data_IF_511679384922
#
_entry.id   IF_511679384922
#
_cell.length_a   1.000
_cell.length_b   1.000
_cell.length_c   1.000
_cell.angle_alpha   90.00
_cell.angle_beta   90.00
_cell.angle_gamma   90.00
#
_symmetry.space_group_name_H-M   'P 1'
#
loop_
_entity.id
_entity.type
_entity.pdbx_description
1 polymer ?
#
# COMPACT_ATOMS: atom_id res chain seq x y z
N UNK A 1 30.24 -76.79 23.21
CA UNK A 1 29.33 -76.11 23.35
C UNK A 1 29.33 -75.47 22.30
N UNK A 2 28.01 -76.15 20.97
CA UNK A 2 26.68 -75.29 20.56
C UNK A 2 27.39 -74.24 19.16
N UNK A 3 27.36 -74.40 18.16
CA UNK A 3 25.51 -74.94 17.55
C UNK A 3 25.00 -73.44 16.64
N UNK A 4 25.00 -73.39 15.44
CA UNK A 4 23.88 -72.74 14.41
C UNK A 4 23.67 -71.52 14.64
N UNK A 5 23.16 -70.85 13.54
CA UNK A 5 22.74 -69.38 12.95
C UNK A 5 21.11 -69.38 13.58
N UNK A 6 20.37 -68.43 12.82
CA UNK A 6 19.84 -66.69 13.67
C UNK A 6 19.05 -66.04 13.34
N UNK A 7 18.72 -64.95 13.74
CA UNK A 7 17.98 -64.11 13.37
C UNK A 7 17.70 -63.04 14.88
N UNK A 8 17.18 -61.84 14.69
CA UNK A 8 16.59 -60.73 13.41
C UNK A 8 16.14 -59.19 14.07
N UNK A 9 15.57 -58.21 13.77
CA UNK A 9 15.33 -57.34 14.04
C UNK A 9 15.32 -56.08 15.41
N UNK A 10 15.61 -54.73 15.12
CA UNK A 10 14.73 -53.76 14.46
C UNK A 10 15.17 -52.60 14.56
N UNK A 11 15.36 -51.58 14.17
CA UNK A 11 15.48 -50.41 13.56
C UNK A 11 14.72 -49.32 14.35
N UNK A 12 15.08 -48.62 15.34
CA UNK A 12 14.49 -47.41 15.03
C UNK A 12 15.63 -46.14 14.57
N UNK A 13 15.77 -45.35 14.05
CA UNK A 13 15.72 -44.30 13.26
C UNK A 13 15.12 -43.51 14.12
N UNK A 14 15.68 -42.32 14.82
CA UNK A 14 15.30 -40.72 15.19
C UNK A 14 15.40 -40.00 13.95
N UNK A 15 14.46 -40.45 13.21
CA UNK A 15 14.22 -39.39 12.13
C UNK A 15 13.58 -38.30 13.29
N UNK A 16 13.86 -37.10 13.69
CA UNK A 16 13.37 -35.70 14.30
C UNK A 16 12.66 -35.42 12.64
N UNK A 17 11.54 -35.05 12.50
CA UNK A 17 10.77 -35.01 11.21
C UNK A 17 11.24 -33.14 11.38
N UNK A 18 11.71 -32.66 10.21
CA UNK A 18 12.46 -30.89 9.88
C UNK A 18 10.79 -30.52 10.02
N UNK A 19 10.62 -29.24 10.80
CA UNK A 19 9.90 -28.07 11.14
C UNK A 19 9.38 -27.85 9.12
N UNK A 20 8.02 -28.28 9.09
CA UNK A 20 7.56 -28.07 7.93
C UNK A 20 7.78 -26.89 7.65
N UNK A 21 8.32 -25.25 7.51
CA UNK A 21 8.25 -23.99 7.31
C UNK A 21 7.73 -23.60 6.35
N UNK A 22 6.51 -23.73 6.41
CA UNK A 22 5.07 -24.07 5.64
C UNK A 22 4.14 -23.51 6.34
N UNK A 23 3.50 -22.48 5.84
CA UNK A 23 2.31 -21.76 6.36
C UNK A 23 0.81 -22.96 6.22
N UNK A 24 0.61 -23.36 7.28
CA UNK A 24 -0.34 -24.87 7.69
C UNK A 24 -2.02 -23.96 6.68
N UNK A 25 -2.74 -24.77 6.23
CA UNK A 25 -3.94 -24.84 5.46
C UNK A 25 -4.94 -23.64 5.95
N UNK A 26 -4.76 -24.04 7.71
CA UNK A 26 -5.71 -23.36 8.62
C UNK A 26 -5.16 -21.27 8.99
N UNK A 27 -3.78 -21.40 8.91
CA UNK A 27 -3.09 -20.19 8.54
C UNK A 27 -3.81 -19.26 7.94
N UNK A 28 -3.59 -19.87 6.47
CA UNK A 28 -4.08 -19.32 4.97
C UNK A 28 -5.70 -19.02 4.81
N UNK A 29 -6.33 -19.68 5.51
CA UNK A 29 -7.82 -19.79 5.49
C UNK A 29 -8.40 -18.39 6.62
N UNK A 30 -7.54 -18.63 7.92
CA UNK A 30 -7.75 -17.79 9.15
C UNK A 30 -7.14 -15.83 8.62
N UNK A 31 -6.47 -15.93 7.92
CA UNK A 31 -5.59 -14.84 7.25
C UNK A 31 -6.58 -14.70 6.08
N UNK A 32 -6.72 -15.30 5.18
CA UNK A 32 -7.80 -14.82 4.41
C UNK A 32 -9.33 -14.00 5.02
N UNK A 33 -9.70 -14.76 5.97
CA UNK A 33 -10.74 -14.63 6.96
C UNK A 33 -10.67 -12.87 7.55
N UNK A 34 -9.48 -13.12 7.93
CA UNK A 34 -9.00 -11.46 9.12
C UNK A 34 -9.19 -10.42 7.77
N UNK A 35 -8.52 -10.62 6.32
CA UNK A 35 -8.32 -9.75 5.28
C UNK A 35 -10.01 -9.52 4.84
N UNK A 36 -10.71 -10.53 4.27
CA UNK A 36 -11.99 -10.27 4.28
C UNK A 36 -12.59 -9.52 5.44
N UNK A 37 -13.11 -9.77 6.27
CA UNK A 37 -13.44 -8.98 7.70
C UNK A 37 -13.21 -7.67 7.81
N UNK A 38 -11.38 -7.61 7.56
CA UNK A 38 -10.99 -5.78 7.88
C UNK A 38 -11.40 -4.98 6.05
N UNK A 39 -11.61 -5.71 4.84
CA UNK A 39 -12.13 -4.96 3.91
C UNK A 39 -13.63 -4.87 4.08
N UNK A 40 -14.59 -5.64 4.31
CA UNK A 40 -15.76 -5.36 4.99
C UNK A 40 -15.96 -4.58 6.05
N UNK A 41 -15.20 -4.13 6.73
CA UNK A 41 -15.10 -2.81 8.19
C UNK A 41 -15.87 -3.35 9.03
N UNK A 42 -15.43 -5.46 9.19
CA UNK A 42 -15.89 -5.71 10.46
C UNK A 42 -14.37 -6.15 11.34
N UNK A 43 -14.03 -5.09 11.98
CA UNK A 43 -13.02 -4.81 12.32
C UNK A 43 -12.94 -6.20 13.76
N UNK A 44 -13.86 -6.33 14.63
CA UNK A 44 -14.28 -7.19 15.43
C UNK A 44 -14.10 -8.70 15.24
N UNK A 45 -14.41 -8.57 13.73
CA UNK A 45 -14.33 -10.36 13.19
C UNK A 45 -12.62 -10.33 13.11
N UNK A 46 -12.24 -9.50 12.56
CA UNK A 46 -10.81 -9.45 12.13
C UNK A 46 -10.07 -10.00 12.97
N UNK A 47 -10.57 -8.75 14.30
CA UNK A 47 -9.28 -9.19 15.85
C UNK A 47 -9.68 -10.55 16.06
N UNK A 48 -11.00 -11.29 15.87
CA UNK A 48 -11.09 -12.29 16.26
C UNK A 48 -10.05 -13.62 15.53
N UNK A 49 -10.29 -13.28 14.19
CA UNK A 49 -9.09 -14.19 13.24
C UNK A 49 -7.90 -13.88 13.65
N UNK A 50 -7.50 -12.64 13.67
CA UNK A 50 -5.71 -12.36 14.44
C UNK A 50 -5.49 -13.08 15.68
N UNK A 51 -6.32 -12.83 16.34
CA UNK A 51 -6.65 -14.12 17.70
C UNK A 51 -6.04 -15.45 17.42
N UNK A 52 -7.05 -16.11 16.87
CA UNK A 52 -6.58 -17.09 16.75
C UNK A 52 -5.55 -17.29 15.50
N UNK A 53 -5.11 -16.79 14.96
CA UNK A 53 -4.05 -16.89 14.43
C UNK A 53 -2.53 -16.76 15.58
N UNK A 54 -2.55 -15.77 16.30
CA UNK A 54 -1.51 -15.73 16.77
C UNK A 54 -1.36 -16.83 17.97
N UNK A 55 -2.40 -17.53 18.39
CA UNK A 55 -2.06 -18.67 19.49
C UNK A 55 -1.85 -19.83 18.38
N UNK A 56 -1.89 -19.47 17.24
CA UNK A 56 -1.44 -20.62 16.06
C UNK A 56 0.18 -19.79 15.94
N UNK A 57 0.51 -19.18 15.57
CA UNK A 57 1.81 -18.56 15.37
C UNK A 57 2.57 -17.57 16.42
N UNK A 58 2.88 -17.81 17.50
CA UNK A 58 2.88 -16.74 18.54
C UNK A 58 4.25 -15.76 18.09
N UNK A 59 5.41 -16.15 17.14
CA UNK A 59 6.16 -15.35 16.92
C UNK A 59 5.97 -14.13 15.53
N UNK A 60 4.90 -14.79 14.89
CA UNK A 60 4.95 -13.48 13.41
C UNK A 60 4.73 -12.30 14.22
N UNK A 61 5.37 -11.43 14.06
CA UNK A 61 5.26 -9.33 14.13
C UNK A 61 4.67 -8.95 13.38
N UNK A 62 3.98 -9.80 12.33
CA UNK A 62 2.61 -9.16 11.43
C UNK A 62 1.29 -9.55 11.92
N UNK A 63 1.40 -10.39 12.59
CA UNK A 63 0.00 -10.77 13.14
C UNK A 63 -0.65 -9.17 14.37
N UNK A 64 0.65 -8.93 15.07
CA UNK A 64 0.66 -7.99 16.23
C UNK A 64 0.70 -6.76 15.05
N UNK A 65 1.26 -6.90 14.14
CA UNK A 65 1.22 -5.56 12.88
C UNK A 65 -0.15 -4.93 13.00
N UNK A 66 -0.81 -6.24 12.05
CA UNK A 66 -2.35 -6.31 11.52
C UNK A 66 -3.38 -6.05 12.49
N UNK A 67 -3.14 -6.70 13.94
CA UNK A 67 -3.58 -6.59 15.05
C UNK A 67 -3.51 -4.67 15.39
N UNK A 68 -2.71 -3.52 15.73
CA UNK A 68 -2.32 -2.92 15.79
C UNK A 68 -3.51 -1.62 14.91
N UNK A 69 -3.09 -2.66 13.54
CA UNK A 69 -3.91 -1.48 12.38
C UNK A 69 -5.21 -1.97 12.68
N UNK A 70 -5.78 -2.87 12.76
CA UNK A 70 -7.17 -3.12 12.94
C UNK A 70 -7.76 -2.52 14.23
N UNK A 71 -7.14 -2.49 14.95
CA UNK A 71 -7.65 -1.76 16.44
C UNK A 71 -7.67 0.18 16.06
N UNK A 72 -6.41 0.33 15.42
CA UNK A 72 -6.53 1.92 15.00
C UNK A 72 -7.48 2.61 13.88
N UNK A 73 -8.12 1.00 13.04
CA UNK A 73 -8.98 1.50 12.10
C UNK A 73 -10.81 1.45 12.94
N UNK A 74 -10.74 0.14 13.98
CA UNK A 74 -11.89 -0.13 14.82
C UNK A 74 -12.22 1.34 15.81
N UNK A 75 -11.09 2.14 15.83
CA UNK A 75 -10.93 3.10 16.80
C UNK A 75 -11.44 4.65 16.14
N UNK A 76 -12.01 4.49 14.73
CA UNK A 76 -11.83 5.53 14.28
C UNK A 76 -10.84 6.15 13.43
N UNK A 77 -9.51 5.44 14.20
CA UNK A 77 -8.07 6.50 14.04
C UNK A 77 -7.82 7.32 14.69
N UNK A 78 -8.34 7.09 16.14
CA UNK A 78 -8.18 8.10 17.22
C UNK A 78 -7.14 7.58 17.92
N UNK A 79 -6.49 6.48 17.93
CA UNK A 79 -5.52 5.71 18.61
C UNK A 79 -4.67 5.93 17.82
N UNK A 80 -4.01 6.79 17.44
CA UNK A 80 -2.70 7.01 16.77
C UNK A 80 -1.47 7.12 17.59
N UNK A 81 -1.49 7.15 18.87
CA UNK A 81 -0.37 7.08 19.66
C UNK A 81 0.42 5.80 20.07
N UNK A 82 -0.37 5.05 20.27
CA UNK A 82 -1.09 3.64 20.54
C UNK A 82 -0.33 2.59 19.25
N UNK A 83 -0.81 3.12 17.99
CA UNK A 83 -0.05 2.60 16.86
C UNK A 83 0.91 2.97 16.82
N UNK A 84 1.87 3.70 16.69
CA UNK A 84 2.82 4.32 17.22
C UNK A 84 4.05 3.75 18.05
N UNK A 85 3.27 3.87 18.68
CA UNK A 85 4.12 3.07 20.39
C UNK A 85 4.59 1.16 19.73
N UNK A 86 3.07 0.75 19.09
CA UNK A 86 3.47 -0.41 18.87
C UNK A 86 4.28 -1.17 17.57
N UNK A 87 4.06 0.22 16.90
CA UNK A 87 5.03 0.22 15.34
C UNK A 87 6.81 0.07 15.94
N UNK A 88 6.58 1.32 16.93
CA UNK A 88 8.54 1.05 17.24
C UNK A 88 8.63 0.38 17.91
N UNK A 89 7.96 -0.39 18.67
CA UNK A 89 8.24 -1.87 19.53
C UNK A 89 8.52 -2.28 18.63
N UNK A 90 7.68 -3.33 17.44
CA UNK A 90 8.00 -4.03 16.49
C UNK A 90 9.56 -3.84 15.66
N UNK A 91 9.78 -1.96 15.33
CA UNK A 91 10.85 -2.17 14.80
C UNK A 91 12.40 -2.23 15.26
N UNK A 92 11.93 -2.09 16.74
CA UNK A 92 13.57 -2.65 17.69
C UNK A 92 13.51 -3.64 17.99
N UNK A 93 12.88 -4.68 17.85
CA UNK A 93 12.48 -5.98 17.99
C UNK A 93 13.20 -6.59 16.48
N UNK A 94 12.89 -5.77 15.36
CA UNK A 94 13.41 -6.17 14.12
C UNK A 94 14.86 -5.89 14.04
N UNK A 95 14.98 -4.99 15.01
CA UNK A 95 16.54 -4.21 14.17
C UNK A 95 17.27 -4.44 15.76
N UNK A 96 16.99 -5.26 16.69
CA UNK A 96 17.64 -5.66 17.52
C UNK A 96 18.11 -7.20 17.23
N UNK A 97 17.41 -7.74 16.06
CA UNK A 97 18.22 -8.94 15.57
C UNK A 97 19.36 -8.84 14.90
N UNK A 98 19.94 -8.48 13.82
CA UNK A 98 21.22 -8.08 13.34
C UNK A 98 21.62 -6.81 12.66
N UNK A 99 22.71 -5.90 13.48
CA UNK A 99 23.26 -4.55 13.31
C UNK A 99 23.67 -4.63 12.12
N UNK A 100 23.55 -4.94 11.12
CA UNK A 100 23.52 -4.56 9.64
C UNK A 100 22.49 -4.79 9.03
N UNK A 101 22.06 -3.44 8.56
CA UNK A 101 21.02 -3.24 7.57
C UNK A 101 21.77 -3.99 6.44
N UNK A 102 21.29 -5.26 5.68
CA UNK A 102 21.31 -5.86 4.34
C UNK A 102 20.05 -5.56 3.63
N UNK A 103 20.10 -5.47 2.55
CA UNK A 103 19.25 -4.95 1.41
C UNK A 103 17.51 -5.97 1.60
N UNK A 104 18.14 -6.93 2.09
CA UNK A 104 17.19 -8.54 2.65
C UNK A 104 16.43 -8.00 3.61
N UNK A 105 16.56 -7.80 4.38
CA UNK A 105 15.97 -6.90 5.65
C UNK A 105 14.98 -5.90 5.51
N UNK A 106 15.41 -4.78 4.60
CA UNK A 106 14.33 -4.09 4.46
C UNK A 106 13.58 -4.22 3.46
N UNK A 107 13.80 -5.26 2.91
CA UNK A 107 12.28 -6.03 1.94
C UNK A 107 11.26 -6.79 2.58
N UNK A 108 11.89 -7.82 3.57
CA UNK A 108 10.86 -8.27 4.55
C UNK A 108 10.36 -7.58 5.39
N UNK A 109 11.01 -6.71 6.05
CA UNK A 109 10.35 -5.66 6.66
C UNK A 109 9.49 -4.58 6.62
N UNK A 110 9.74 -4.57 4.70
CA UNK A 110 9.18 -3.09 4.13
C UNK A 110 7.52 -2.52 4.27
N UNK A 111 6.92 -3.39 4.95
CA UNK A 111 5.39 -3.05 5.34
C UNK A 111 5.55 -2.44 6.60
N UNK A 112 6.15 -3.17 7.72
CA UNK A 112 6.09 -2.34 8.71
C UNK A 112 6.75 -0.85 8.60
N UNK A 113 7.64 -0.39 7.81
CA UNK A 113 8.11 0.71 7.63
C UNK A 113 7.45 1.54 6.71
N UNK A 114 6.74 0.93 5.47
CA UNK A 114 5.71 1.32 5.27
C UNK A 114 4.61 2.14 6.38
N UNK A 115 4.07 1.12 6.87
CA UNK A 115 3.32 2.35 8.11
C UNK A 115 3.56 2.89 9.24
N UNK A 116 5.04 2.75 9.48
CA UNK A 116 5.35 3.49 10.03
C UNK A 116 5.89 5.36 9.19
N UNK A 117 5.68 4.99 8.22
CA UNK A 117 6.13 6.32 7.30
C UNK A 117 4.39 6.90 7.40
N UNK A 118 3.16 6.28 7.22
CA UNK A 118 1.83 6.42 7.10
C UNK A 118 1.90 7.13 8.32
N UNK A 119 2.10 7.17 9.26
CA UNK A 119 1.72 7.05 11.02
C UNK A 119 2.73 8.42 10.80
N UNK A 120 4.12 8.62 10.85
CA UNK A 120 4.39 9.73 10.76
C UNK A 120 3.76 10.84 10.05
N UNK A 121 3.36 10.62 8.73
CA UNK A 121 2.61 11.70 8.09
C UNK A 121 1.16 12.15 8.63
N UNK A 122 0.72 11.39 9.46
CA UNK A 122 -0.91 11.89 9.70
C UNK A 122 -0.17 12.86 11.20
N UNK A 123 1.16 12.44 11.56
CA UNK A 123 1.49 13.17 12.36
C UNK A 123 2.34 14.28 12.39
N UNK A 124 2.23 14.59 11.06
CA UNK A 124 2.83 15.62 10.41
C UNK A 124 4.44 15.98 10.65
N UNK A 125 5.22 14.86 10.57
CA UNK A 125 6.70 14.55 11.28
C UNK A 125 7.31 14.13 9.65
N UNK A 126 6.67 15.10 8.67
CA UNK A 126 6.71 15.44 7.34
C UNK A 126 8.13 14.54 6.49
N UNK A 127 9.47 15.29 7.53
CA UNK A 127 10.96 15.03 7.05
C UNK A 127 11.21 13.38 7.66
N UNK A 128 10.87 12.47 8.67
CA UNK A 128 11.13 11.52 9.18
C UNK A 128 9.97 10.73 8.06
N UNK A 129 9.05 10.94 7.75
CA UNK A 129 8.21 10.29 6.66
C UNK A 129 9.11 9.77 5.59
N UNK A 130 10.04 11.25 5.26
CA UNK A 130 10.48 11.31 3.46
C UNK A 130 11.21 10.00 3.58
N UNK A 131 12.31 10.15 5.20
CA UNK A 131 13.34 9.45 5.06
C UNK A 131 13.24 8.00 5.26
N UNK A 132 12.20 7.15 5.95
CA UNK A 132 11.77 6.22 5.73
C UNK A 132 11.48 6.12 4.81
N UNK A 133 10.44 6.77 3.43
CA UNK A 133 9.94 6.43 2.36
C UNK A 133 10.68 6.59 1.28
N UNK A 134 12.11 7.31 1.44
CA UNK A 134 13.25 7.45 0.43
C UNK A 134 14.25 6.20 0.70
N UNK A 135 14.13 5.81 1.79
CA UNK A 135 14.96 4.33 1.72
C UNK A 135 14.09 3.18 1.64
N UNK A 136 12.73 3.09 1.38
CA UNK A 136 11.83 2.11 0.78
C UNK A 136 11.58 2.15 -0.63
N UNK A 137 12.18 3.29 -1.55
CA UNK A 137 11.78 3.46 -2.87
C UNK A 137 13.62 3.32 -3.30
N UNK A 138 14.43 2.68 -2.76
CA UNK A 138 15.72 2.23 -2.81
C UNK A 138 15.60 0.62 -3.70
N UNK A 139 14.90 0.15 -2.72
CA UNK A 139 14.35 -1.39 -3.02
C UNK A 139 12.83 -1.63 -3.63
N UNK A 140 12.66 -0.35 -4.11
CA UNK A 140 10.92 -0.75 -4.87
C UNK A 140 11.02 -1.79 -5.93
N UNK A 141 12.26 -2.57 -6.85
CA UNK A 141 12.07 -3.14 -7.69
C UNK A 141 11.25 -4.42 -7.24
N UNK A 142 11.93 -5.25 -6.20
CA UNK A 142 11.55 -6.31 -5.32
C UNK A 142 10.02 -6.18 -5.24
N UNK A 143 9.29 -5.20 -4.68
CA UNK A 143 7.88 -5.24 -4.30
C UNK A 143 6.94 -5.06 -4.99
N UNK A 144 5.75 -5.63 -4.97
CA UNK A 144 4.49 -5.74 -5.67
C UNK A 144 4.04 -4.94 -6.51
N UNK A 145 3.70 -4.96 -7.44
CA UNK A 145 2.91 -3.49 -8.08
C UNK A 145 2.40 -2.70 -7.24
N UNK A 146 1.30 -3.20 -6.62
CA UNK A 146 0.24 -2.20 -5.55
C UNK A 146 1.21 -2.07 -4.80
N UNK A 147 1.94 -2.30 -3.91
CA UNK A 147 2.47 -1.87 -2.33
C UNK A 147 4.02 -0.68 -3.15
N UNK A 148 4.45 -1.17 -3.90
CA UNK A 148 5.62 -0.12 -4.95
C UNK A 148 4.62 0.97 -4.81
N UNK A 149 3.55 1.02 -6.08
CA UNK A 149 2.67 2.35 -6.17
C UNK A 149 2.40 3.15 -5.09
N UNK A 150 1.83 2.14 -3.58
CA UNK A 150 1.28 2.80 -2.57
C UNK A 150 2.58 3.70 -1.71
N UNK A 151 3.77 3.30 -1.85
CA UNK A 151 4.60 3.91 -1.42
C UNK A 151 5.72 5.10 -2.50
N UNK A 152 5.14 4.98 -3.60
CA UNK A 152 5.72 6.12 -4.40
C UNK A 152 4.45 7.61 -4.16
N UNK A 153 3.33 7.16 -4.28
CA UNK A 153 2.29 8.41 -3.94
C UNK A 153 2.25 8.49 -2.84
N UNK A 154 2.58 7.84 -1.68
CA UNK A 154 3.37 8.55 -0.27
C UNK A 154 4.14 9.43 0.25
N UNK A 155 4.95 8.99 -1.05
CA UNK A 155 6.52 10.14 -1.27
C UNK A 155 6.25 11.03 -2.24
N UNK A 156 4.79 10.93 -2.99
CA UNK A 156 4.66 12.40 -3.53
C UNK A 156 4.15 13.51 -3.39
N UNK A 157 3.02 12.72 -1.97
CA UNK A 157 2.56 13.56 -0.96
C UNK A 157 3.82 14.20 0.02
N UNK A 158 4.50 13.85 0.26
CA UNK A 158 5.16 14.33 1.33
C UNK A 158 6.37 15.34 0.39
N UNK A 159 6.34 15.11 -0.65
CA UNK A 159 7.54 15.94 -1.33
C UNK A 159 6.56 17.45 -1.74
N UNK A 160 5.40 16.80 -2.17
CA UNK A 160 4.74 18.34 -2.26
C UNK A 160 4.17 19.30 -1.21
N UNK A 161 3.70 18.51 0.15
CA UNK A 161 3.88 19.13 1.64
C UNK A 161 5.18 19.63 2.08
N UNK A 162 6.35 18.72 1.24
CA UNK A 162 7.35 19.82 1.90
C UNK A 162 8.19 20.81 1.24
N UNK A 163 7.34 21.40 -0.45
CA UNK A 163 7.51 22.13 -1.03
C UNK A 163 8.53 21.53 -1.93
N UNK A 164 8.85 20.22 -2.32
CA UNK A 164 9.93 19.70 -3.35
C UNK A 164 9.01 19.43 -4.39
N UNK A 165 8.34 20.45 -5.22
CA UNK A 165 7.81 19.68 -6.55
C UNK A 165 8.81 19.16 -7.61
N UNK A 166 9.69 19.15 -7.82
CA UNK A 166 10.62 18.74 -8.91
C UNK A 166 11.06 17.56 -8.62
N UNK A 167 11.60 17.40 -7.09
CA UNK A 167 11.27 15.62 -6.62
C UNK A 167 10.02 15.04 -7.26
N UNK A 168 8.71 15.49 -6.77
CA UNK A 168 7.34 15.07 -7.01
C UNK A 168 6.96 14.56 -8.42
N UNK A 169 7.71 15.87 -9.34
CA UNK A 169 7.49 15.78 -11.09
C UNK A 169 7.93 14.21 -11.77
N UNK A 170 9.46 14.63 -10.55
CA UNK A 170 10.44 13.44 -11.30
C UNK A 170 9.77 12.16 -11.09
N UNK A 171 9.46 11.83 -9.87
CA UNK A 171 8.71 10.45 -9.42
C UNK A 171 7.74 10.18 -9.71
N UNK A 172 7.04 10.99 -10.71
CA UNK A 172 5.39 10.98 -11.07
C UNK A 172 5.75 10.54 -12.76
N UNK A 173 6.58 10.87 -13.28
CA UNK A 173 7.06 10.50 -14.68
C UNK A 173 7.83 8.94 -14.31
N UNK A 174 8.08 8.35 -12.85
CA UNK A 174 8.83 7.51 -13.15
C UNK A 174 7.59 5.77 -12.96
N UNK A 175 6.53 6.68 -12.25
CA UNK A 175 5.02 6.16 -11.65
C UNK A 175 4.49 5.77 -12.75
N UNK A 176 4.51 6.50 -13.80
CA UNK A 176 4.02 6.51 -15.26
C UNK A 176 4.78 5.53 -15.73
N UNK A 177 5.70 5.46 -16.23
CA UNK A 177 6.15 4.19 -16.74
C UNK A 177 5.97 2.82 -16.31
N UNK A 178 6.00 2.74 -14.83
CA UNK A 178 5.78 1.15 -13.87
C UNK A 178 4.67 0.77 -14.07
N UNK A 179 3.35 1.68 -14.14
CA UNK A 179 2.14 1.87 -14.54
C UNK A 179 1.45 1.45 -15.80
N UNK A 180 2.50 1.70 -16.95
CA UNK A 180 2.40 1.55 -18.25
C UNK A 180 2.83 0.37 -18.85
N UNK A 181 3.99 -0.44 -17.80
CA UNK A 181 5.20 -1.74 -18.08
C UNK A 181 4.27 -2.88 -17.43
N UNK A 182 3.30 -2.60 -16.33
CA UNK A 182 3.02 -3.70 -15.47
C UNK A 182 1.63 -4.30 -16.53
N UNK A 183 1.30 -3.68 -17.34
CA UNK A 183 -0.24 -3.90 -18.65
C UNK A 183 0.22 -4.75 -19.52
N UNK A 184 1.77 -5.14 -19.78
CA UNK A 184 2.57 -5.68 -20.93
C UNK A 184 3.32 -7.09 -20.57
N UNK A 185 3.20 -7.64 -19.73
CA UNK A 185 4.33 -8.89 -19.68
C UNK A 185 3.47 -9.96 -18.94
N UNK A 186 3.22 -11.07 -19.84
CA UNK A 186 2.96 -12.13 -20.08
C UNK A 186 1.97 -13.07 -21.24
N UNK A 187 3.01 -12.69 -22.54
CA UNK A 187 2.48 -13.24 -23.91
C UNK A 187 2.95 -14.90 -23.62
N UNK A 188 2.24 -15.63 -23.33
CA UNK A 188 2.45 -17.07 -22.84
C UNK A 188 1.45 -17.90 -23.27
N UNK A 189 1.06 -18.60 -24.50
CA UNK A 189 0.49 -19.35 -25.18
C UNK A 189 -0.63 -19.96 -23.84
N UNK A 190 -2.42 -19.99 -24.93
CA UNK A 190 -3.35 -20.62 -25.28
C UNK A 190 -3.23 -22.08 -24.98
N UNK A 191 -3.51 -22.38 -23.78
CA UNK A 191 -3.68 -24.22 -23.44
C UNK A 191 -5.15 -24.05 -23.42
N UNK A 192 -6.37 -24.68 -23.17
CA UNK A 192 -7.71 -24.54 -23.45
C UNK A 192 -8.09 -25.21 -21.71
N UNK A 193 -8.91 -24.86 -20.94
CA UNK A 193 -9.13 -26.02 -19.86
C UNK A 193 -10.32 -24.82 -19.12
N UNK A 194 -11.56 -25.48 -19.60
CA UNK A 194 -13.31 -25.40 -19.45
C UNK A 194 -12.96 -25.80 -18.16
N UNK A 195 -13.83 -24.88 -17.02
CA UNK A 195 -14.64 -25.11 -16.10
C UNK A 195 -15.34 -23.57 -15.25
N UNK A 196 -16.36 -24.19 -15.01
CA UNK A 196 -17.86 -22.79 -15.35
C UNK A 196 -17.59 -22.53 -13.62
N UNK A 197 -17.48 -21.24 -13.34
CA UNK A 197 -18.83 -20.32 -12.35
C UNK A 197 -18.49 -19.36 -12.49
N UNK A 198 -20.12 -19.04 -12.26
CA UNK A 198 -20.58 -17.68 -12.63
C UNK A 198 -20.41 -17.09 -11.33
N UNK A 199 -19.41 -16.06 -12.07
CA UNK A 199 -19.39 -14.89 -10.65
C UNK A 199 -18.96 -13.47 -11.44
N UNK A 200 -19.65 -12.95 -11.09
CA UNK A 200 -19.72 -11.21 -12.25
C UNK A 200 -18.93 -10.96 -11.72
N UNK A 201 -17.29 -10.58 -11.90
CA UNK A 201 -16.40 -9.56 -12.49
C UNK A 201 -15.47 -10.09 -13.43
N UNK A 202 -15.08 -9.33 -14.27
CA UNK A 202 -14.29 -9.48 -15.19
C UNK A 202 -12.83 -8.72 -15.04
N UNK A 203 -12.32 -9.73 -14.28
CA UNK A 203 -10.97 -9.60 -13.38
C UNK A 203 -10.32 -8.29 -14.62
N UNK A 204 -10.12 -8.83 -15.70
CA UNK A 204 -9.41 -7.80 -16.69
C UNK A 204 -10.09 -6.10 -16.92
N UNK A 205 -11.29 -6.16 -16.05
CA UNK A 205 -12.01 -4.64 -16.33
C UNK A 205 -11.76 -4.23 -14.91
N UNK A 206 -11.34 -4.75 -14.23
CA UNK A 206 -11.05 -4.24 -12.86
C UNK A 206 -9.50 -3.58 -12.89
N UNK A 207 -8.99 -4.44 -12.80
CA UNK A 207 -7.24 -4.17 -13.32
C UNK A 207 -7.47 -3.38 -14.17
N UNK A 208 -8.25 -2.56 -15.46
CA UNK A 208 -8.10 -1.75 -16.26
C UNK A 208 -8.58 -0.37 -15.45
N UNK A 209 -9.87 -0.46 -15.01
CA UNK A 209 -10.23 0.63 -14.04
C UNK A 209 -9.02 1.31 -12.80
N UNK A 210 -8.87 0.44 -12.26
CA UNK A 210 -7.75 0.79 -11.56
C UNK A 210 -5.79 1.46 -11.84
N UNK A 211 -5.94 1.19 -13.09
CA UNK A 211 -5.01 1.99 -13.84
C UNK A 211 -5.01 3.22 -14.32
N UNK A 212 -6.55 3.31 -14.96
CA UNK A 212 -7.06 4.69 -15.31
C UNK A 212 -7.01 5.59 -13.98
N UNK A 213 -7.61 4.83 -12.50
CA UNK A 213 -7.55 5.84 -11.68
C UNK A 213 -6.63 6.04 -10.90
N UNK A 214 -5.17 5.54 -11.28
CA UNK A 214 -3.83 5.60 -10.47
C UNK A 214 -3.12 7.01 -12.01
N UNK A 215 -3.58 6.84 -13.20
CA UNK A 215 -3.71 7.64 -14.27
C UNK A 215 -4.29 8.93 -13.83
N UNK A 216 -5.62 8.87 -13.51
CA UNK A 216 -5.95 9.97 -12.80
C UNK A 216 -5.51 11.17 -11.90
N UNK A 217 -4.87 10.26 -10.53
CA UNK A 217 -4.22 10.53 -9.66
C UNK A 217 -2.98 11.48 -9.83
N UNK A 218 -2.33 10.89 -11.43
CA UNK A 218 -0.85 11.25 -11.48
C UNK A 218 -1.18 12.73 -11.92
N UNK A 219 -2.38 12.77 -12.98
CA UNK A 219 -2.16 14.06 -13.29
C UNK A 219 -2.93 15.37 -12.32
N UNK A 220 -3.64 14.42 -11.84
CA UNK A 220 -3.77 15.69 -10.29
C UNK A 220 -2.44 16.33 -9.89
N UNK A 221 -1.66 15.44 -9.11
CA UNK A 221 -0.22 15.66 -8.43
C UNK A 221 0.62 16.52 -9.65
N UNK A 222 0.59 16.15 -10.72
CA UNK A 222 1.32 16.91 -11.82
C UNK A 222 0.67 18.14 -11.76
N UNK A 223 -0.11 18.50 -12.06
CA UNK A 223 -1.36 19.99 -11.44
C UNK A 223 -0.65 20.81 -10.20
N UNK A 224 -0.52 19.41 -9.08
CA UNK A 224 0.02 20.45 -7.75
C UNK A 224 1.24 20.57 -7.45
N UNK A 225 2.19 20.22 -8.28
CA UNK A 225 3.72 20.50 -8.57
C UNK A 225 3.54 21.63 -9.38
N UNK A 226 2.75 21.98 -10.59
CA UNK A 226 2.93 23.32 -11.37
C UNK A 226 2.23 23.94 -10.82
N UNK A 227 1.44 23.92 -9.90
CA UNK A 227 1.06 25.20 -9.28
C UNK A 227 1.82 25.45 -8.34
N UNK A 228 2.60 24.92 -7.82
CA UNK A 228 3.57 25.23 -6.67
C UNK A 228 5.10 26.19 -6.98
N UNK A 229 4.91 25.31 -8.20
CA UNK A 229 6.50 25.72 -8.97
C UNK A 229 6.20 27.27 -10.01
N UNK A 230 4.47 27.45 -9.92
CA UNK A 230 4.08 28.65 -10.86
C UNK A 230 4.58 28.42 -12.32
N UNK A 231 4.44 27.06 -12.77
CA UNK A 231 4.47 26.73 -13.93
C UNK A 231 3.25 27.17 -14.84
N UNK A 232 2.81 27.92 -14.81
CA UNK A 232 1.18 28.07 -15.61
C UNK A 232 0.74 27.69 -16.56
N UNK A 233 2.28 27.58 -17.65
CA UNK A 233 1.79 26.86 -18.93
C UNK A 233 1.59 25.89 -18.82
N UNK A 234 2.40 24.73 -18.33
CA UNK A 234 2.59 23.33 -17.88
C UNK A 234 1.21 22.73 -17.29
N UNK A 235 1.05 23.79 -16.42
CA UNK A 235 -0.07 23.27 -15.75
C UNK A 235 -1.48 23.56 -16.61
N UNK A 236 -1.39 24.33 -17.24
CA UNK A 236 -2.67 24.75 -18.27
C UNK A 236 -2.77 23.27 -18.74
N UNK A 237 -2.06 22.98 -19.60
CA UNK A 237 -1.95 21.54 -20.21
C UNK A 237 -2.50 20.72 -19.64
N UNK A 238 -1.74 20.57 -18.40
CA UNK A 238 -1.94 19.26 -17.05
C UNK A 238 -3.85 19.39 -16.89
N UNK A 239 -3.83 20.04 -16.59
CA UNK A 239 -5.26 20.57 -16.26
C UNK A 239 -6.44 20.02 -17.23
N UNK A 240 -6.24 20.16 -18.50
CA UNK A 240 -6.84 19.46 -19.67
C UNK A 240 -7.32 17.86 -19.12
N UNK A 241 -5.81 17.35 -19.05
CA UNK A 241 -5.32 15.88 -18.54
C UNK A 241 -6.52 15.41 -17.52
N UNK A 242 -6.70 16.43 -16.51
CA UNK A 242 -7.53 15.93 -15.34
C UNK A 242 -9.37 16.42 -15.81
N UNK A 243 -9.13 17.20 -16.90
CA UNK A 243 -10.95 17.34 -16.57
C UNK A 243 -11.60 16.10 -17.82
N UNK A 244 -10.08 15.75 -18.74
CA UNK A 244 -10.70 14.64 -19.14
C UNK A 244 -10.84 13.31 -18.68
N UNK A 245 -9.72 12.97 -17.14
CA UNK A 245 -9.65 11.39 -16.51
C UNK A 245 -10.34 11.25 -15.58
N UNK A 246 -11.03 12.41 -14.90
CA UNK A 246 -11.68 12.80 -13.66
C UNK A 246 -12.86 14.18 -13.93
N UNK A 247 -13.55 14.39 -15.32
CA UNK A 247 -14.52 15.24 -15.12
C UNK A 247 -14.79 16.48 -14.51
N UNK A 248 -15.47 17.05 -13.80
CA UNK A 248 -16.15 17.85 -13.01
C UNK A 248 -16.05 17.34 -11.59
N UNK A 249 -14.62 16.08 -10.94
CA UNK A 249 -14.97 15.71 -9.57
C UNK A 249 -14.04 16.79 -9.03
N UNK A 250 -14.74 16.91 -7.80
CA UNK A 250 -14.50 17.83 -7.05
C UNK A 250 -12.73 18.03 -6.86
N UNK A 251 -11.77 17.36 -6.39
CA UNK A 251 -10.50 17.61 -7.09
C UNK A 251 -10.06 18.33 -8.31
N UNK A 252 -10.64 17.78 -9.51
CA UNK A 252 -10.46 18.90 -10.70
C UNK A 252 -11.03 19.79 -10.93
N UNK A 253 -12.19 20.21 -10.30
CA UNK A 253 -12.47 21.44 -9.95
C UNK A 253 -12.09 22.47 -8.76
N UNK A 254 -11.13 22.06 -7.39
CA UNK A 254 -10.59 22.41 -6.75
C UNK A 254 -9.17 22.83 -7.56
N UNK A 255 -8.32 22.09 -8.21
CA UNK A 255 -7.34 22.30 -8.92
C UNK A 255 -7.38 23.39 -10.08
N UNK A 256 -8.19 23.11 -10.89
CA UNK A 256 -8.69 24.25 -11.77
C UNK A 256 -9.33 25.52 -11.28
N UNK A 257 -9.74 25.95 -10.54
CA UNK A 257 -9.60 26.92 -9.57
C UNK A 257 -8.97 27.83 -9.07
N UNK A 258 -8.12 26.74 -8.15
CA UNK A 258 -6.59 27.24 -7.73
C UNK A 258 -5.29 27.61 -8.96
N UNK A 259 -5.87 27.19 -9.87
CA UNK A 259 -4.90 27.31 -11.45
C UNK A 259 -5.52 28.93 -11.76
N UNK A 260 -6.84 29.25 -12.03
CA UNK A 260 -7.52 30.35 -11.89
C UNK A 260 -6.98 32.02 -11.43
N UNK A 261 -7.25 31.14 -9.73
CA UNK A 261 -6.58 32.10 -8.56
C UNK A 261 -5.21 32.60 -8.90
N UNK A 262 -4.32 31.45 -9.42
CA UNK A 262 -3.08 32.01 -9.89
C UNK A 262 -2.92 33.26 -11.16
N UNK A 263 -3.64 33.06 -11.86
CA UNK A 263 -3.38 34.02 -12.88
C UNK A 263 -4.46 35.48 -12.77
N UNK A 264 -5.27 35.69 -10.91
CA UNK A 264 -6.03 36.45 -11.02
C UNK A 264 -7.28 36.74 -11.77
N UNK A 265 -8.13 35.61 -11.69
CA UNK A 265 -9.28 35.42 -12.68
C UNK A 265 -10.03 34.95 -11.14
N UNK A 266 -10.43 35.75 -10.15
CA UNK A 266 -10.87 35.37 -8.98
C UNK A 266 -12.30 34.95 -9.29
N UNK A 267 -13.21 35.84 -10.29
CA UNK A 267 -14.80 35.76 -10.26
C UNK A 267 -14.87 34.06 -10.88
N UNK A 268 -14.04 33.38 -11.46
CA UNK A 268 -13.94 32.18 -12.00
C UNK A 268 -13.78 31.19 -11.18
N UNK A 269 -12.47 31.53 -10.41
CA UNK A 269 -12.09 30.33 -9.28
C UNK A 269 -13.22 30.28 -8.53
N UNK A 270 -13.71 31.21 -7.77
CA UNK A 270 -14.90 31.31 -6.86
C UNK A 270 -16.06 30.75 -7.35
N UNK A 271 -16.69 30.83 -9.09
CA UNK A 271 -16.97 30.00 -9.58
C UNK A 271 -17.22 28.54 -9.52
N UNK A 272 -15.61 28.17 -9.96
CA UNK A 272 -15.44 27.00 -9.77
C UNK A 272 -15.68 26.19 -8.62
N UNK A 273 -15.12 26.36 -7.62
CA UNK A 273 -15.31 26.46 -6.29
C UNK A 273 -16.69 26.27 -5.98
N UNK A 274 -17.96 27.31 -5.83
CA UNK A 274 -18.67 26.56 -5.65
C UNK A 274 -19.77 25.55 -6.35
N UNK A 275 -19.32 25.74 -7.50
CA UNK A 275 -20.00 23.73 -8.26
C UNK A 275 -18.57 22.66 -8.09
N UNK A 276 -17.61 22.65 -7.48
CA UNK A 276 -18.06 21.46 -6.04
C UNK A 276 -18.59 21.08 -5.09
N UNK A 277 -19.52 19.73 -5.29
CA UNK A 277 -20.11 19.76 -4.55
C UNK A 277 -18.97 18.52 -3.36
N UNK A 278 -18.98 19.64 -2.04
CA UNK A 278 -18.11 18.79 -1.29
C UNK A 278 -18.10 17.85 0.22
N UNK A 279 -19.48 17.50 -0.34
CA UNK A 279 -20.34 16.39 0.48
C UNK A 279 -20.24 15.38 0.11
N UNK A 280 -19.22 15.03 -0.85
CA UNK A 280 -18.72 13.58 -1.33
C UNK A 280 -17.49 13.05 -1.32
N UNK A 281 -16.69 13.88 -0.44
CA UNK A 281 -15.40 14.09 -0.17
C UNK A 281 -15.14 13.91 1.42
N UNK A 282 -15.22 12.77 2.40
CA UNK A 282 -14.90 12.59 3.41
C UNK A 282 -13.48 13.43 3.55
N UNK A 283 -12.78 14.51 4.27
CA UNK A 283 -11.47 15.03 4.62
C UNK A 283 -10.70 14.10 4.86
N UNK A 284 -9.30 14.27 4.28
CA UNK A 284 -7.60 13.98 4.58
C UNK A 284 -8.06 12.41 5.76
N UNK A 285 -8.81 12.53 6.35
CA UNK A 285 -9.13 11.42 7.18
C UNK A 285 -9.44 10.23 6.72
N UNK A 286 -10.40 10.24 5.44
CA UNK A 286 -10.58 9.09 4.42
C UNK A 286 -10.13 8.85 3.41
N UNK A 287 -8.60 8.24 3.43
CA UNK A 287 -7.83 7.68 2.52
C UNK A 287 -8.42 6.29 2.68
N UNK A 288 -9.23 6.13 1.28
CA UNK A 288 -9.90 4.80 1.12
C UNK A 288 -8.18 4.04 0.92
N UNK A 289 -7.63 3.16 1.71
CA UNK A 289 -6.59 2.20 0.77
C UNK A 289 -7.25 1.16 0.91
#
# INVERSE_FOLDING_TARGET
>A
MAADKPADQGAEKHEGAGQSSGVTDQEKELSASALQAFTSGNYDACLQHLACLQDINKDDYKIILNTAVAEFFKNNQTTTDNLRQTLNQLKNQVHSAVEEMDGLDDVENSMLYYNQAVILYHLRQYTEAISVGEKLYQFIEPFEEKFAQAVCFLLVDLYILTHQAEKALHLLAVLEKMISQGSGGKNGKNETGNNSSKDGSNPKAESAALIEAAKSKIHQYKVRGYIQMKSLKACKREIKSVMNTAGNSAPSLFLKSNFEYLRGNYRKAVKLLNSSNIAEHPGFMKTDF
#
